data_IF_048141638961
#
_entry.id   IF_048141638961
#
_cell.length_a   1.000
_cell.length_b   1.000
_cell.length_c   1.000
_cell.angle_alpha   90.00
_cell.angle_beta   90.00
_cell.angle_gamma   90.00
#
_symmetry.space_group_name_H-M   'P 1'
#
loop_
_entity.id
_entity.type
_entity.pdbx_description
1 polymer ?
#
# COMPACT_ATOMS: atom_id res chain seq x y z
N UNK A 1 3.66 40.85 -6.24
CA UNK A 1 4.16 40.04 -5.12
C UNK A 1 4.80 38.68 -5.51
N UNK A 2 6.05 38.27 -5.15
CA UNK A 2 6.38 37.02 -5.29
C UNK A 2 5.88 35.84 -4.34
N UNK A 3 4.96 35.41 -5.06
CA UNK A 3 4.46 34.13 -3.85
C UNK A 3 6.18 33.41 -3.30
N UNK A 4 6.12 33.83 -2.09
CA UNK A 4 7.60 32.50 -1.37
C UNK A 4 6.80 31.18 -1.38
N UNK A 5 6.73 30.11 -2.34
CA UNK A 5 6.84 28.72 -2.62
C UNK A 5 8.23 28.63 -1.65
N UNK A 6 7.67 28.31 -0.17
CA UNK A 6 8.85 27.40 0.49
C UNK A 6 8.70 26.01 -0.37
N UNK A 7 9.17 25.74 -1.02
CA UNK A 7 9.91 24.42 -1.55
C UNK A 7 10.10 23.73 0.17
N UNK A 8 9.61 22.41 0.42
CA UNK A 8 10.05 21.77 1.52
C UNK A 8 10.79 21.07 0.48
N UNK A 9 11.68 20.82 1.03
CA UNK A 9 13.41 19.89 0.76
C UNK A 9 12.69 18.53 1.34
N UNK A 10 11.74 17.77 0.70
CA UNK A 10 10.95 16.08 1.03
C UNK A 10 9.66 15.73 0.59
N UNK A 11 9.56 16.53 -1.06
CA UNK A 11 8.44 16.33 -1.62
C UNK A 11 8.31 15.20 -1.70
N UNK A 12 7.23 14.03 -1.92
CA UNK A 12 7.45 12.68 -2.18
C UNK A 12 7.77 11.58 -1.84
N UNK A 13 8.73 11.71 -0.41
CA UNK A 13 9.19 10.32 0.54
C UNK A 13 8.22 10.48 2.00
N UNK A 14 7.72 9.60 1.51
CA UNK A 14 6.84 9.38 3.20
C UNK A 14 7.03 8.37 4.15
N UNK A 15 7.71 8.87 5.54
CA UNK A 15 8.48 8.50 6.38
C UNK A 15 7.63 7.88 7.62
N UNK A 16 5.90 7.83 7.21
CA UNK A 16 5.51 7.52 8.41
C UNK A 16 5.48 5.96 8.23
N UNK A 17 5.20 5.47 9.84
CA UNK A 17 5.83 4.31 10.72
C UNK A 17 4.73 2.99 9.45
N UNK A 18 3.35 3.50 9.33
CA UNK A 18 1.82 3.03 8.88
C UNK A 18 2.48 2.40 7.56
N UNK A 19 2.83 3.91 6.69
CA UNK A 19 2.81 3.54 5.23
C UNK A 19 3.86 3.19 4.63
N UNK A 20 4.79 3.23 5.16
CA UNK A 20 5.79 2.34 5.20
C UNK A 20 6.36 0.85 5.25
N UNK A 21 5.12 0.27 6.45
CA UNK A 21 4.65 -0.57 6.74
C UNK A 21 3.85 -1.42 5.53
N UNK A 22 2.67 -0.86 5.23
CA UNK A 22 1.77 -1.26 4.25
C UNK A 22 2.49 -1.32 2.76
N UNK A 23 3.45 -0.59 2.16
CA UNK A 23 4.02 -0.49 1.13
C UNK A 23 4.81 -1.98 0.88
N UNK A 24 5.84 -2.06 2.32
CA UNK A 24 6.43 -3.18 2.77
C UNK A 24 5.72 -4.58 2.69
N UNK A 25 4.65 -4.36 3.50
CA UNK A 25 3.94 -5.64 3.56
C UNK A 25 3.33 -6.13 1.84
N UNK A 26 2.80 -5.44 1.25
CA UNK A 26 2.39 -5.24 -0.03
C UNK A 26 3.63 -5.97 -0.83
N UNK A 27 4.93 -5.27 -1.02
CA UNK A 27 6.44 -5.88 -1.47
C UNK A 27 6.02 -7.63 -1.43
N UNK A 28 6.10 -8.15 0.12
CA UNK A 28 6.70 -8.88 1.20
C UNK A 28 5.48 -10.08 0.60
N UNK A 29 3.85 -9.42 0.50
CA UNK A 29 2.99 -10.53 -0.41
C UNK A 29 3.12 -10.85 -1.62
N UNK A 30 3.69 -9.35 -2.52
CA UNK A 30 4.21 -9.72 -4.04
C UNK A 30 5.10 -10.51 -4.02
N UNK A 31 6.23 -10.60 -3.43
CA UNK A 31 7.39 -11.49 -3.09
C UNK A 31 7.12 -13.19 -2.40
N UNK A 32 6.23 -13.57 -1.91
CA UNK A 32 5.62 -14.36 -1.39
C UNK A 32 5.53 -15.90 -2.38
N UNK A 33 6.36 -15.82 -3.32
CA UNK A 33 5.94 -17.28 -4.49
C UNK A 33 5.87 -18.25 -4.06
N UNK A 34 6.55 -18.64 -2.72
CA UNK A 34 6.56 -20.02 -2.16
C UNK A 34 4.98 -20.27 -2.17
N UNK A 35 3.93 -18.98 -1.42
CA UNK A 35 2.87 -19.65 -1.66
C UNK A 35 1.80 -19.54 -2.59
N UNK A 36 0.83 -20.96 -2.40
CA UNK A 36 -0.14 -20.89 -3.86
C UNK A 36 -1.12 -19.63 -4.16
N UNK A 37 -1.59 -19.16 -2.87
CA UNK A 37 -2.67 -17.63 -3.25
C UNK A 37 -1.42 -16.62 -4.04
N UNK A 38 -0.41 -16.24 -3.92
CA UNK A 38 0.56 -15.47 -4.54
C UNK A 38 0.43 -15.43 -5.68
N UNK A 39 0.28 -16.46 -6.43
CA UNK A 39 0.17 -16.02 -8.38
C UNK A 39 -1.33 -15.49 -8.28
N UNK A 40 -2.39 -15.61 -7.77
CA UNK A 40 -3.81 -15.37 -7.94
C UNK A 40 -3.73 -13.64 -7.69
N UNK A 41 -3.16 -13.50 -5.72
CA UNK A 41 -3.23 -12.31 -6.00
C UNK A 41 -2.27 -10.60 -6.60
N UNK A 42 -1.19 -11.60 -6.58
CA UNK A 42 -0.02 -10.70 -7.20
C UNK A 42 -0.70 -9.47 -8.24
N UNK A 43 -1.18 -9.77 -9.40
CA UNK A 43 -1.89 -8.51 -9.92
C UNK A 43 -1.98 -7.65 -9.59
N UNK A 44 -2.84 -7.94 -8.68
CA UNK A 44 -4.01 -7.14 -7.98
C UNK A 44 -3.02 -6.45 -6.54
N UNK A 45 -2.80 -7.04 -6.02
CA UNK A 45 -1.42 -6.47 -5.08
C UNK A 45 -0.49 -5.57 -5.52
N UNK A 46 -0.26 -5.82 -6.87
CA UNK A 46 1.13 -4.87 -7.50
C UNK A 46 0.25 -3.39 -8.07
N UNK A 47 -1.43 -3.73 -8.55
CA UNK A 47 -1.89 -2.69 -8.92
C UNK A 47 -2.36 -1.23 -7.52
N UNK A 48 -2.41 -2.13 -6.02
CA UNK A 48 -2.64 -1.65 -4.96
C UNK A 48 -1.51 -0.63 -4.59
N UNK A 49 -0.44 -1.04 -4.93
CA UNK A 49 1.21 -0.36 -4.97
C UNK A 49 1.20 0.44 -5.59
N UNK A 50 0.58 0.34 -6.91
CA UNK A 50 0.59 1.74 -7.79
C UNK A 50 -0.12 2.93 -7.36
N UNK A 51 -1.29 2.77 -6.92
CA UNK A 51 -2.27 3.41 -6.57
C UNK A 51 -1.73 4.25 -5.53
N UNK A 52 -0.97 3.59 -4.49
CA UNK A 52 -0.73 4.39 -2.88
C UNK A 52 0.39 4.67 -3.62
N UNK A 53 1.53 4.23 -4.38
CA UNK A 53 3.30 4.99 -4.50
C UNK A 53 2.73 6.30 -6.24
N UNK A 54 2.94 5.28 -6.92
CA UNK A 54 3.28 6.35 -8.27
C UNK A 54 1.56 7.12 -8.63
N UNK A 55 0.63 6.73 -8.33
CA UNK A 55 -0.55 7.52 -8.28
C UNK A 55 -1.25 8.57 -7.39
N UNK A 56 -0.71 7.92 -5.66
CA UNK A 56 -0.31 8.79 -4.45
C UNK A 56 0.65 9.94 -4.44
N UNK A 57 1.80 9.26 -5.86
CA UNK A 57 2.98 10.78 -5.73
C UNK A 57 3.57 10.63 -4.51
N UNK A 58 3.97 9.41 -3.68
CA UNK A 58 3.86 9.23 -1.92
C UNK A 58 4.97 7.83 -1.87
N UNK A 59 6.18 7.93 -2.07
CA UNK A 59 7.22 6.78 -2.21
C UNK A 59 7.37 6.71 -0.49
N UNK A 60 7.97 5.26 -0.19
CA UNK A 60 8.52 4.91 1.19
C UNK A 60 9.70 5.44 1.02
N UNK A 61 10.05 6.05 2.33
CA UNK A 61 11.49 6.33 2.76
C UNK A 61 12.56 4.91 2.25
N UNK A 62 11.85 3.94 2.98
CA UNK A 62 12.21 2.57 2.99
C UNK A 62 11.55 1.87 2.76
N UNK A 63 12.30 0.11 2.31
CA UNK A 63 11.52 -0.80 3.05
C UNK A 63 11.76 -1.89 4.36
N UNK A 64 10.85 -2.10 4.72
CA UNK A 64 11.30 -3.33 5.57
C UNK A 64 11.24 -4.70 5.39
N UNK A 65 12.23 -5.85 5.94
CA UNK A 65 11.89 -6.78 5.36
C UNK A 65 10.50 -7.55 6.42
N UNK A 66 9.67 -8.24 5.82
CA UNK A 66 8.34 -8.52 6.20
C UNK A 66 8.42 -10.12 5.97
N UNK A 67 8.51 -11.15 7.20
CA UNK A 67 7.97 -12.26 6.24
C UNK A 67 6.44 -12.97 6.42
N UNK A 68 6.40 -13.85 5.47
CA UNK A 68 4.90 -13.97 4.99
C UNK A 68 4.74 -15.56 5.41
N UNK A 69 4.09 -15.56 6.66
CA UNK A 69 3.63 -17.25 7.29
C UNK A 69 2.74 -17.97 7.03
N UNK A 70 1.98 -16.94 7.54
CA UNK A 70 0.29 -16.87 6.49
C UNK A 70 -0.34 -15.79 5.64
N UNK A 71 -0.25 -15.90 4.52
CA UNK A 71 -0.61 -15.38 3.15
C UNK A 71 -2.31 -14.71 3.42
N UNK A 72 -3.07 -15.17 3.95
CA UNK A 72 -4.10 -15.21 4.33
C UNK A 72 -4.47 -13.40 5.42
N UNK A 73 -3.55 -14.17 6.15
CA UNK A 73 -3.75 -13.48 7.57
C UNK A 73 -2.52 -11.93 7.32
N UNK A 74 -1.79 -12.36 6.12
CA UNK A 74 -1.09 -11.14 6.16
C UNK A 74 -1.69 -10.17 5.22
N UNK A 75 -2.59 -10.71 4.37
CA UNK A 75 -4.00 -9.59 3.57
C UNK A 75 -4.44 -9.79 4.07
N UNK A 76 -5.75 -9.76 5.14
CA UNK A 76 -6.65 -9.48 6.44
C UNK A 76 -5.78 -8.17 6.70
N UNK A 77 -4.63 -8.67 7.78
CA UNK A 77 -3.61 -7.29 8.31
C UNK A 77 -3.58 -6.31 7.30
N UNK A 78 -2.93 -6.44 6.00
CA UNK A 78 -2.78 -5.45 5.32
C UNK A 78 -4.18 -4.28 4.96
N UNK A 79 -5.32 -5.12 4.70
CA UNK A 79 -6.75 -4.02 4.59
C UNK A 79 -6.95 -3.60 5.46
N UNK A 80 -6.89 -4.46 7.25
CA UNK A 80 -7.01 -3.45 8.52
C UNK A 80 -6.07 -2.19 8.62
N UNK A 81 -4.78 -1.92 8.42
CA UNK A 81 -3.82 -1.17 8.39
C UNK A 81 -4.14 0.12 6.90
N UNK A 82 -4.58 -0.60 5.98
CA UNK A 82 -5.02 0.09 4.43
C UNK A 82 -6.30 0.99 5.06
N UNK A 83 -7.56 0.64 6.02
CA UNK A 83 -8.22 1.22 6.74
C UNK A 83 -8.18 2.24 7.50
N UNK A 84 -7.06 1.71 8.33
CA UNK A 84 -7.07 3.10 9.31
C UNK A 84 -5.89 4.13 9.22
N UNK A 85 -5.43 3.82 7.18
CA UNK A 85 -3.90 4.98 6.96
C UNK A 85 -5.32 5.49 6.15
N UNK A 86 -6.90 5.15 6.09
CA UNK A 86 -7.51 5.76 4.73
C UNK A 86 -8.42 6.43 6.10
N UNK A 87 -8.54 6.38 7.26
CA UNK A 87 -9.43 6.92 8.01
C UNK A 87 -8.43 8.08 8.71
N UNK A 88 -7.27 8.02 8.94
CA UNK A 88 -6.45 9.06 9.62
C UNK A 88 -5.86 10.23 8.45
N UNK A 89 -6.04 9.89 7.04
CA UNK A 89 -5.76 11.05 6.47
C UNK A 89 -6.54 12.13 6.22
N UNK A 90 -6.17 13.30 6.32
CA UNK A 90 -6.90 14.62 5.95
C UNK A 90 -6.53 15.17 4.73
N UNK A 91 -5.87 14.36 3.52
CA UNK A 91 -5.67 14.43 2.50
C UNK A 91 -6.62 13.90 1.40
N UNK A 92 -7.87 14.63 0.78
CA UNK A 92 -8.48 14.11 0.11
C UNK A 92 -8.05 13.52 -0.89
N UNK A 93 -6.90 13.28 -1.69
CA UNK A 93 -6.00 13.06 -2.67
C UNK A 93 -5.40 11.34 -2.29
N UNK A 94 -4.96 10.99 -1.27
CA UNK A 94 -4.39 10.35 -0.27
C UNK A 94 -5.52 9.62 0.30
N UNK A 95 -6.74 9.71 0.30
CA UNK A 95 -7.89 8.97 0.82
C UNK A 95 -8.27 8.16 -0.43
N UNK A 96 -8.57 8.78 -1.27
CA UNK A 96 -8.70 8.84 -3.03
C UNK A 96 -8.30 7.31 -3.23
N UNK A 97 -6.74 7.43 -3.07
CA UNK A 97 -5.97 6.68 -3.19
C UNK A 97 -6.18 5.38 -3.05
N UNK A 98 -6.11 5.48 -1.58
CA UNK A 98 -6.35 4.69 -0.56
C UNK A 98 -7.47 3.10 -0.57
N UNK A 99 -8.95 4.06 -0.90
CA UNK A 99 -10.32 3.82 -1.59
C UNK A 99 -10.02 2.79 -2.77
N UNK A 100 -9.23 3.32 -3.79
CA UNK A 100 -8.87 2.64 -4.83
C UNK A 100 -7.66 1.20 -4.46
N UNK A 101 -7.12 1.12 -4.08
CA UNK A 101 -5.99 0.50 -3.07
C UNK A 101 -6.73 -0.52 -2.63
N UNK A 102 -7.49 -0.41 -1.90
CA UNK A 102 -8.52 -0.71 -1.34
C UNK A 102 -9.55 -1.91 -1.94
N UNK A 103 -10.07 -1.55 -3.39
CA UNK A 103 -10.61 -1.86 -3.84
C UNK A 103 -10.05 -3.30 -4.94
N UNK A 104 -8.62 -2.85 -4.91
CA UNK A 104 -7.77 -3.83 -5.42
C UNK A 104 -7.09 -5.11 -4.70
N UNK A 105 -7.33 -4.58 -3.20
CA UNK A 105 -7.08 -5.87 -2.65
C UNK A 105 -8.31 -6.50 -2.03
N UNK A 106 -9.82 -5.79 -2.27
CA UNK A 106 -10.52 -7.08 -1.70
C UNK A 106 -10.56 -7.65 -3.41
N UNK A 107 -10.00 -7.80 -4.34
CA UNK A 107 -10.39 -8.62 -5.97
C UNK A 107 -9.26 -9.62 -5.74
N UNK A 108 -7.84 -9.19 -4.69
CA UNK A 108 -6.80 -9.89 -4.56
C UNK A 108 -7.57 -10.84 -3.82
N UNK A 109 -8.26 -10.90 -2.49
CA UNK A 109 -8.76 -11.69 -1.78
C UNK A 109 -9.63 -12.52 -2.25
N UNK A 110 -10.38 -12.36 -3.21
CA UNK A 110 -11.64 -12.95 -3.94
C UNK A 110 -10.86 -13.91 -4.75
N UNK A 111 -9.78 -13.13 -5.27
CA UNK A 111 -9.04 -14.31 -6.42
C UNK A 111 -8.56 -15.55 -5.80
N UNK A 112 -8.42 -15.14 -4.12
CA UNK A 112 -7.68 -16.66 -3.62
C UNK A 112 -8.64 -17.79 -2.84
N UNK A 113 -10.15 -16.63 -2.44
CA UNK A 113 -11.22 -17.58 -2.47
C UNK A 113 -11.60 -18.88 -3.26
N UNK A 114 -11.61 -18.22 -4.85
CA UNK A 114 -12.23 -18.89 -6.00
C UNK A 114 -11.48 -20.38 -5.75
#
# INVERSE_FOLDING_TARGET
MPIATTYNEREGYDSSPDFVYVISLIAALIGATGHPEQRRAAPFLGMAEAELVDFGQRRPTHYVAIQIDDFRASLAELEDRMTALMTDSQILQHTLRIDSALRFLHRATSAIAA
#
